data_IF_732088479122
#
_entry.id   IF_732088479122
#
_cell.length_a   1.000
_cell.length_b   1.000
_cell.length_c   1.000
_cell.angle_alpha   90.00
_cell.angle_beta   90.00
_cell.angle_gamma   90.00
#
_symmetry.space_group_name_H-M   'P 1'
#
loop_
_entity.id
_entity.type
_entity.pdbx_description
1 polymer ?
#
# COMPACT_ATOMS: atom_id res chain seq x y z
N UNK A 1 -47.52 17.62 -6.89
CA UNK A 1 -47.85 19.28 -5.91
C UNK A 1 -46.70 19.65 -5.42
N UNK A 2 -46.49 21.27 -6.09
CA UNK A 2 -45.02 21.85 -6.23
C UNK A 2 -44.99 22.43 -4.90
N UNK A 3 -43.72 22.58 -4.54
CA UNK A 3 -43.16 23.53 -3.15
C UNK A 3 -41.82 24.18 -3.71
N UNK A 4 -42.56 25.03 -4.27
CA UNK A 4 -40.27 26.08 -4.23
C UNK A 4 -40.30 27.02 -3.20
N UNK A 5 -39.21 26.87 -2.09
CA UNK A 5 -39.27 28.30 -1.89
C UNK A 5 -37.91 28.99 -2.02
N UNK A 6 -38.20 30.25 -1.88
CA UNK A 6 -36.81 30.96 -2.72
C UNK A 6 -35.13 31.33 -1.98
N UNK A 7 -34.91 31.99 -2.36
CA UNK A 7 -33.63 32.48 -2.03
C UNK A 7 -33.98 33.87 -1.63
N UNK A 8 -32.68 34.47 -0.48
CA UNK A 8 -32.72 36.09 -0.44
C UNK A 8 -31.60 36.51 -0.61
N UNK A 9 -31.60 37.59 -1.84
CA UNK A 9 -30.51 37.92 -2.04
C UNK A 9 -30.25 39.37 -1.02
N UNK A 10 -28.71 39.38 -0.67
CA UNK A 10 -28.30 40.90 0.24
C UNK A 10 -27.09 41.28 -0.87
N UNK A 11 -27.57 42.59 -1.09
CA UNK A 11 -26.64 43.43 -2.02
C UNK A 11 -25.60 44.02 -0.89
N UNK A 12 -24.29 44.28 -0.61
CA UNK A 12 -23.62 45.65 -1.98
C UNK A 12 -23.77 46.39 -0.86
N UNK A 13 -22.46 46.69 -0.22
CA UNK A 13 -22.08 48.02 0.25
C UNK A 13 -20.45 47.87 0.01
N UNK A 14 -19.79 49.15 -0.91
CA UNK A 14 -18.73 49.77 -1.11
C UNK A 14 -18.58 51.23 -0.34
N UNK A 15 -17.88 51.97 -0.56
CA UNK A 15 -16.12 51.90 0.08
C UNK A 15 -15.59 53.05 0.67
N UNK A 16 -14.81 53.18 1.13
CA UNK A 16 -14.05 54.09 1.89
C UNK A 16 -12.09 54.04 1.85
N UNK A 17 -11.41 54.50 0.82
CA UNK A 17 -10.36 55.02 0.97
C UNK A 17 -9.99 56.45 1.39
N UNK A 18 -8.56 56.98 1.46
CA UNK A 18 -7.51 56.08 1.67
C UNK A 18 -7.00 57.21 3.28
N UNK A 19 -5.90 57.50 3.88
CA UNK A 19 -5.12 58.48 4.35
C UNK A 19 -3.65 57.63 4.82
N UNK A 20 -2.47 58.45 4.29
CA UNK A 20 -1.15 57.60 4.44
C UNK A 20 -0.95 58.64 5.55
N UNK A 21 0.14 57.90 6.64
CA UNK A 21 1.27 58.07 7.58
C UNK A 21 2.45 57.90 7.41
N UNK A 22 3.11 58.66 6.77
CA UNK A 22 4.50 58.65 6.88
C UNK A 22 5.40 58.55 8.50
N UNK A 23 5.60 57.57 8.99
CA UNK A 23 6.50 57.40 10.32
C UNK A 23 7.26 56.27 10.50
N UNK A 24 8.44 56.96 9.92
CA UNK A 24 10.24 56.48 10.62
C UNK A 24 10.41 55.19 11.09
N UNK A 25 11.50 54.39 10.54
CA UNK A 25 12.48 53.70 10.68
C UNK A 25 13.16 53.17 11.92
N UNK A 26 12.54 51.82 12.28
CA UNK A 26 13.80 50.97 13.40
C UNK A 26 14.52 49.91 12.64
N UNK A 27 14.86 50.32 12.83
CA UNK A 27 15.97 48.96 11.71
C UNK A 27 16.08 48.11 13.22
N UNK A 28 15.55 47.10 13.61
CA UNK A 28 16.30 46.13 14.40
C UNK A 28 16.99 44.48 14.03
N UNK A 29 17.94 44.75 13.51
CA UNK A 29 18.50 43.39 13.22
C UNK A 29 18.58 42.22 14.33
N UNK A 30 17.19 41.68 14.50
CA UNK A 30 17.23 40.25 15.47
C UNK A 30 17.55 39.25 14.55
N UNK A 31 18.85 38.42 14.39
CA UNK A 31 18.99 37.47 13.96
C UNK A 31 18.66 36.02 14.87
N UNK A 32 17.44 35.69 14.06
CA UNK A 32 16.82 34.32 14.46
C UNK A 32 17.39 33.60 14.07
N UNK A 33 18.08 32.87 14.93
CA UNK A 33 18.63 31.65 13.80
C UNK A 33 17.42 31.06 13.68
N UNK A 34 17.07 30.50 12.70
CA UNK A 34 16.01 29.39 12.11
C UNK A 34 17.10 28.25 12.50
N UNK A 35 16.87 27.48 13.67
CA UNK A 35 17.13 26.37 13.45
C UNK A 35 16.15 25.12 12.57
N UNK A 36 16.64 25.20 11.61
CA UNK A 36 15.90 24.38 10.88
C UNK A 36 15.47 22.52 11.05
N UNK A 37 14.22 22.33 11.30
CA UNK A 37 13.49 21.51 11.46
C UNK A 37 14.00 20.79 10.34
N UNK A 38 15.16 19.39 10.75
CA UNK A 38 15.23 18.96 9.64
C UNK A 38 14.09 17.91 9.28
N UNK A 39 13.23 18.68 8.21
CA UNK A 39 12.11 17.72 7.70
C UNK A 39 12.77 16.08 7.13
N UNK A 40 12.75 15.21 8.18
CA UNK A 40 12.44 13.70 8.50
C UNK A 40 11.97 13.33 6.62
N UNK A 41 12.17 13.86 5.68
CA UNK A 41 12.20 13.55 3.83
C UNK A 41 12.28 12.30 4.17
N UNK A 42 11.18 11.76 4.62
CA UNK A 42 11.61 9.75 4.25
C UNK A 42 11.96 9.68 2.33
N UNK A 43 13.38 9.71 2.13
CA UNK A 43 14.09 9.94 0.84
C UNK A 43 13.95 8.78 0.27
N UNK A 44 13.15 8.96 -1.02
CA UNK A 44 13.11 7.96 -1.72
C UNK A 44 14.47 7.32 -2.18
N UNK A 45 14.36 5.85 -2.40
CA UNK A 45 15.38 4.79 -2.85
C UNK A 45 16.15 5.48 -3.63
N UNK A 46 17.25 5.75 -4.02
CA UNK A 46 18.31 5.81 -4.67
C UNK A 46 17.99 4.61 -5.91
N UNK A 47 18.05 5.33 -7.05
CA UNK A 47 17.78 4.68 -8.20
C UNK A 47 18.63 3.40 -8.58
N UNK A 48 18.41 2.45 -8.91
CA UNK A 48 18.96 1.13 -8.70
C UNK A 48 19.45 0.51 -7.68
N UNK A 49 18.86 1.33 -6.06
CA UNK A 49 19.18 0.66 -4.87
C UNK A 49 18.59 -0.45 -4.38
N UNK A 50 18.91 -1.35 -3.72
CA UNK A 50 17.97 -2.93 -3.75
C UNK A 50 18.03 -2.86 -2.53
N UNK A 51 16.44 -2.65 -1.77
CA UNK A 51 16.28 -2.98 -0.25
C UNK A 51 15.50 -3.97 0.25
N UNK A 52 16.26 -5.06 1.59
CA UNK A 52 15.56 -5.86 1.68
C UNK A 52 13.95 -5.36 3.04
N UNK A 53 13.42 -6.16 3.21
CA UNK A 53 12.30 -5.56 3.64
C UNK A 53 11.71 -7.38 4.46
N UNK A 54 10.63 -6.90 5.65
CA UNK A 54 9.98 -8.32 6.56
C UNK A 54 9.07 -7.30 6.63
N UNK A 55 7.47 -7.95 7.01
CA UNK A 55 6.48 -7.59 7.17
C UNK A 55 5.70 -9.02 7.46
N UNK A 56 4.45 -8.44 7.75
CA UNK A 56 3.26 -9.13 8.56
C UNK A 56 2.19 -8.88 7.48
N UNK A 57 1.08 -9.57 6.87
CA UNK A 57 0.11 -9.17 6.65
C UNK A 57 -1.19 -10.53 7.03
N UNK A 58 -2.49 -10.02 7.43
CA UNK A 58 -3.33 -10.37 8.33
C UNK A 58 -4.61 -10.33 7.17
N UNK A 59 -5.06 -10.95 6.48
CA UNK A 59 -6.12 -10.99 5.82
C UNK A 59 -7.17 -11.97 5.86
N UNK A 60 -8.34 -11.52 5.70
CA UNK A 60 -9.72 -12.25 5.43
C UNK A 60 -10.21 -12.46 3.96
N UNK A 61 -11.08 -13.35 3.75
CA UNK A 61 -11.77 -13.79 2.33
C UNK A 61 -12.58 -14.74 2.09
N UNK A 62 -12.53 -15.23 0.86
CA UNK A 62 -13.24 -16.13 0.57
C UNK A 62 -12.30 -17.44 -0.01
N UNK A 63 -12.36 -18.57 0.21
CA UNK A 63 -11.96 -20.43 -0.53
C UNK A 63 -13.52 -20.70 -1.20
N UNK A 64 -13.40 -21.12 -2.51
CA UNK A 64 -14.22 -22.38 -2.70
C UNK A 64 -13.48 -23.31 -3.64
N UNK A 65 -13.42 -24.33 -3.10
CA UNK A 65 -13.15 -25.53 -3.25
C UNK A 65 -13.84 -26.60 -3.61
N UNK A 66 -13.22 -27.00 -5.01
CA UNK A 66 -14.06 -28.18 -5.97
C UNK A 66 -12.76 -29.38 -5.53
N UNK A 67 -13.92 -30.71 -5.10
CA UNK A 67 -13.48 -32.27 -5.23
C UNK A 67 -13.56 -32.54 -6.59
N UNK A 68 -12.19 -32.74 -7.22
CA UNK A 68 -12.04 -33.34 -8.15
C UNK A 68 -12.20 -35.03 -8.33
N UNK A 69 -11.13 -35.57 -7.86
CA UNK A 69 -11.24 -36.88 -7.51
C UNK A 69 -10.97 -37.10 -6.13
N UNK A 70 -11.12 -38.07 -5.73
CA UNK A 70 -10.52 -38.64 -4.58
C UNK A 70 -9.06 -38.06 -3.95
N UNK A 71 -8.68 -36.99 -3.14
CA UNK A 71 -7.59 -36.74 -2.87
C UNK A 71 -7.26 -35.83 -3.75
N UNK A 72 -7.58 -35.31 -5.24
CA UNK A 72 -7.82 -34.16 -5.52
C UNK A 72 -8.50 -32.68 -5.57
N UNK A 73 -8.18 -31.68 -4.92
CA UNK A 73 -8.95 -30.58 -4.61
C UNK A 73 -8.47 -29.00 -5.32
N UNK A 74 -9.47 -28.49 -5.98
CA UNK A 74 -8.91 -27.23 -6.54
C UNK A 74 -9.62 -26.11 -5.80
N UNK A 75 -8.88 -25.13 -5.64
CA UNK A 75 -9.51 -23.42 -5.07
C UNK A 75 -9.63 -22.44 -5.76
N UNK A 76 -10.42 -21.63 -5.66
CA UNK A 76 -10.33 -19.88 -6.43
C UNK A 76 -10.22 -19.40 -4.37
N UNK A 77 -9.45 -18.52 -4.67
CA UNK A 77 -9.10 -17.92 -3.38
C UNK A 77 -9.04 -16.30 -3.69
N UNK A 78 -9.43 -15.81 -2.71
CA UNK A 78 -9.35 -14.33 -2.75
C UNK A 78 -9.76 -13.71 -0.60
N UNK A 79 -8.48 -13.02 -0.91
CA UNK A 79 -8.31 -12.23 0.44
C UNK A 79 -7.73 -10.27 0.20
N UNK A 80 -8.09 -10.27 1.46
CA UNK A 80 -7.87 -8.55 1.44
C UNK A 80 -7.52 -8.32 2.95
N UNK A 81 -6.72 -7.85 3.34
CA UNK A 81 -6.16 -7.31 4.39
C UNK A 81 -4.88 -5.88 4.83
N UNK A 82 -4.63 -6.18 5.90
CA UNK A 82 -3.56 -5.21 6.36
C UNK A 82 -2.31 -5.95 6.22
N UNK A 83 -0.90 -5.08 5.24
CA UNK A 83 0.13 -5.61 5.22
C UNK A 83 1.07 -4.25 5.55
N UNK A 84 1.93 -4.77 7.08
CA UNK A 84 2.88 -3.88 7.48
C UNK A 84 3.68 -4.33 6.67
N UNK A 85 4.93 -3.46 6.50
CA UNK A 85 6.21 -3.84 5.98
C UNK A 85 7.26 -2.82 6.78
N UNK A 86 8.24 -3.81 7.45
CA UNK A 86 9.56 -3.05 7.93
C UNK A 86 10.80 -2.95 7.11
N UNK A 87 11.63 -2.18 6.86
CA UNK A 87 12.82 -2.29 6.40
C UNK A 87 13.93 -2.09 6.87
N UNK A 88 15.12 -1.93 6.54
CA UNK A 88 16.40 -1.89 7.69
C UNK A 88 16.12 -0.50 8.65
N UNK A 89 15.38 0.52 8.74
CA UNK A 89 15.53 1.69 9.01
C UNK A 89 14.65 1.58 10.25
N UNK A 90 13.46 0.52 10.31
CA UNK A 90 12.82 0.02 11.52
C UNK A 90 11.84 0.87 10.80
N UNK A 91 11.13 1.81 9.81
CA UNK A 91 9.81 2.86 9.68
C UNK A 91 8.78 1.33 8.56
N UNK A 92 7.47 1.02 10.13
CA UNK A 92 6.81 0.37 8.92
C UNK A 92 6.37 1.71 7.99
N UNK A 93 5.93 1.06 6.95
CA UNK A 93 4.94 0.94 5.49
C UNK A 93 3.86 0.00 5.70
N UNK A 94 2.72 0.98 6.15
CA UNK A 94 1.08 -0.11 5.71
C UNK A 94 0.61 0.32 4.58
N UNK A 95 -0.11 -0.95 3.99
CA UNK A 95 -0.83 -1.15 2.42
C UNK A 95 -1.64 -1.95 3.25
N UNK A 96 -3.10 -1.46 2.04
CA UNK A 96 -4.04 -2.60 1.56
C UNK A 96 -2.98 -3.54 0.90
N UNK A 97 -3.32 -4.56 1.81
CA UNK A 97 -2.91 -5.85 0.46
C UNK A 97 -4.21 -6.71 0.26
N UNK A 98 -4.01 -7.04 -1.27
CA UNK A 98 -5.04 -7.98 -1.79
C UNK A 98 -4.43 -9.17 -2.48
N UNK A 99 -5.40 -10.13 -2.73
CA UNK A 99 -4.73 -11.49 -3.59
C UNK A 99 -6.24 -12.25 -4.02
N UNK A 100 -5.51 -12.62 -5.34
CA UNK A 100 -6.35 -13.54 -5.56
C UNK A 100 -5.75 -14.29 -6.60
N UNK A 101 -6.24 -15.93 -5.88
CA UNK A 101 -5.48 -17.24 -6.68
C UNK A 101 -6.03 -18.30 -7.34
N UNK A 102 -5.30 -19.41 -7.37
CA UNK A 102 -5.93 -20.33 -8.18
C UNK A 102 -4.95 -21.48 -7.10
N UNK A 103 -5.17 -22.48 -6.18
CA UNK A 103 -4.54 -22.83 -6.06
C UNK A 103 -5.36 -24.58 -6.34
N UNK A 104 -4.06 -25.63 -6.67
CA UNK A 104 -4.24 -27.08 -6.65
C UNK A 104 -3.40 -28.19 -6.11
N UNK A 105 -3.62 -28.76 -4.91
CA UNK A 105 -2.85 -29.80 -4.41
C UNK A 105 -2.02 -30.41 -4.81
N UNK A 106 -2.42 -30.87 -6.28
CA UNK A 106 -1.21 -31.66 -7.16
C UNK A 106 0.01 -31.14 -7.74
N UNK A 107 -0.99 -29.61 -8.78
CA UNK A 107 -0.19 -28.69 -9.47
C UNK A 107 0.36 -27.45 -8.73
N UNK A 108 0.37 -27.36 -7.30
CA UNK A 108 0.57 -25.95 -7.24
C UNK A 108 -0.30 -24.94 -6.89
N UNK A 109 -0.25 -23.81 -6.52
CA UNK A 109 -0.65 -22.68 -6.61
C UNK A 109 -0.14 -21.56 -7.55
N UNK A 110 -1.06 -20.79 -8.19
CA UNK A 110 -0.82 -19.55 -8.63
C UNK A 110 -1.79 -17.82 -8.58
N UNK A 111 -0.72 -16.93 -8.34
CA UNK A 111 -2.40 -16.17 -8.45
C UNK A 111 -1.59 -14.31 -8.51
N UNK A 112 -2.13 -13.34 -8.32
CA UNK A 112 -2.05 -12.33 -8.48
C UNK A 112 -2.75 -11.09 -6.93
N UNK A 113 -1.30 -10.41 -6.48
CA UNK A 113 -1.81 -9.70 -5.71
C UNK A 113 -1.14 -8.13 -5.73
N UNK A 114 -2.20 -7.12 -4.82
CA UNK A 114 -1.74 -5.85 -5.02
C UNK A 114 -1.42 -5.05 -3.85
N UNK A 115 -0.78 -4.54 -3.79
CA UNK A 115 -0.50 -3.80 -2.12
C UNK A 115 -0.83 -1.97 -2.66
N UNK A 116 -1.74 -1.36 -1.93
CA UNK A 116 -1.97 -0.06 -2.03
C UNK A 116 -1.89 0.67 -0.85
N UNK A 117 -0.80 1.87 -1.47
CA UNK A 117 -0.40 2.82 0.06
C UNK A 117 -1.70 3.75 0.60
N UNK A 118 -0.92 4.55 1.46
CA UNK A 118 -2.26 5.51 1.83
C UNK A 118 -2.68 6.56 1.15
N UNK A 119 -1.32 6.63 -0.17
CA UNK A 119 -1.82 7.60 -1.49
C UNK A 119 -2.70 6.71 -2.37
N UNK A 120 -2.96 5.70 -2.44
CA UNK A 120 -3.39 5.05 -3.24
C UNK A 120 -2.26 4.70 -4.80
N UNK A 121 -1.34 4.58 -4.34
CA UNK A 121 -0.16 3.61 -5.26
C UNK A 121 0.15 2.18 -4.48
N UNK A 122 0.18 1.55 -5.88
CA UNK A 122 0.20 0.46 -5.94
C UNK A 122 1.22 -0.07 -6.35
N UNK A 123 1.76 -1.46 -5.80
CA UNK A 123 2.59 -2.56 -5.98
C UNK A 123 1.61 -3.92 -6.26
N UNK A 124 2.14 -4.35 -7.40
CA UNK A 124 1.76 -5.56 -8.48
C UNK A 124 2.87 -6.79 -8.30
N UNK A 125 1.91 -8.33 -7.56
CA UNK A 125 2.98 -8.84 -7.99
C UNK A 125 2.18 -9.98 -8.37
N UNK A 126 3.24 -11.43 -8.80
CA UNK A 126 2.46 -12.52 -9.08
C UNK A 126 3.02 -13.30 -8.31
N UNK A 127 2.33 -14.35 -7.69
CA UNK A 127 2.57 -15.71 -6.70
C UNK A 127 2.46 -16.76 -7.38
N UNK A 128 3.33 -17.57 -6.78
CA UNK A 128 3.64 -19.34 -6.42
C UNK A 128 3.82 -20.05 -5.45
N UNK A 129 3.22 -20.80 -5.24
CA UNK A 129 3.36 -21.64 -4.46
C UNK A 129 3.13 -23.33 -4.60
N UNK A 130 3.56 -23.99 -3.66
CA UNK A 130 3.27 -25.60 -3.55
C UNK A 130 1.55 -25.93 -3.68
N UNK A 131 0.97 -24.97 -2.59
CA UNK A 131 -0.48 -24.86 -2.17
C UNK A 131 -0.60 -23.35 -1.82
N UNK A 132 -2.16 -22.89 -1.93
CA UNK A 132 -2.44 -22.13 -0.66
C UNK A 132 -3.22 -22.46 0.56
N UNK A 133 -2.70 -23.87 0.97
CA UNK A 133 -3.10 -24.71 1.85
C UNK A 133 -2.41 -23.63 3.22
N UNK A 134 -2.58 -24.27 4.40
CA UNK A 134 -2.31 -24.02 5.98
C UNK A 134 -0.68 -24.38 5.79
N UNK A 135 0.02 -23.62 6.13
CA UNK A 135 1.82 -23.62 6.03
C UNK A 135 2.39 -23.92 4.97
N UNK A 136 2.05 -23.39 3.57
CA UNK A 136 1.96 -23.56 2.08
C UNK A 136 3.33 -21.86 1.89
N UNK A 137 4.24 -22.78 1.39
CA UNK A 137 4.97 -21.40 1.09
C UNK A 137 4.93 -20.81 -0.46
N UNK A 138 4.48 -19.79 -0.22
CA UNK A 138 4.09 -18.64 -1.32
C UNK A 138 5.44 -17.60 -1.67
N UNK A 139 5.87 -17.16 -3.33
CA UNK A 139 6.85 -16.81 -3.50
C UNK A 139 6.16 -15.68 -4.15
N UNK A 140 6.36 -14.53 -3.73
CA UNK A 140 6.14 -13.08 -5.00
C UNK A 140 7.08 -12.57 -5.65
N UNK A 141 6.67 -12.24 -7.01
CA UNK A 141 7.67 -11.73 -7.80
C UNK A 141 7.14 -10.00 -8.43
N UNK A 142 7.54 -9.35 -7.92
CA UNK A 142 7.11 -8.17 -7.92
C UNK A 142 7.41 -7.63 -9.80
N UNK A 143 6.45 -6.81 -9.75
CA UNK A 143 5.99 -7.15 -11.66
C UNK A 143 5.93 -5.34 -11.79
N UNK A 144 6.03 -4.83 -10.98
CA UNK A 144 5.90 -2.98 -10.91
C UNK A 144 4.85 -2.72 -10.11
N UNK A 145 4.64 -1.06 -10.19
CA UNK A 145 3.72 -0.68 -9.46
C UNK A 145 3.00 0.72 -9.94
N UNK A 146 2.40 1.81 -9.65
CA UNK A 146 2.01 2.78 -9.57
C UNK A 146 2.79 3.63 -8.90
N UNK A 147 2.75 5.37 -9.15
CA UNK A 147 3.41 6.29 -8.92
C UNK A 147 4.75 6.55 -8.28
N UNK A 148 4.71 6.03 -7.07
CA UNK A 148 6.05 6.06 -6.32
C UNK A 148 6.47 4.56 -6.38
N UNK A 149 5.52 3.27 -6.66
CA UNK A 149 6.40 2.21 -7.38
C UNK A 149 6.61 1.85 -8.15
N UNK A 150 6.15 3.15 -9.26
CA UNK A 150 6.39 3.18 -11.00
C UNK A 150 7.67 2.22 -10.94
N UNK A 151 8.07 1.31 -11.48
CA UNK A 151 8.61 0.39 -12.36
C UNK A 151 9.93 -0.66 -11.31
N UNK A 152 9.19 -0.35 -9.91
CA UNK A 152 9.25 -1.62 -8.72
C UNK A 152 9.48 -3.26 -9.08
N UNK A 153 10.71 -3.75 -8.48
CA UNK A 153 11.26 -4.84 -8.86
C UNK A 153 11.15 -5.46 -8.31
N UNK A 154 11.43 -6.98 -7.39
CA UNK A 154 11.59 -7.79 -6.57
C UNK A 154 10.86 -8.86 -6.40
N UNK A 155 11.54 -9.77 -5.45
CA UNK A 155 10.74 -10.63 -5.13
C UNK A 155 10.83 -10.93 -3.23
N UNK A 156 9.82 -11.74 -2.96
CA UNK A 156 9.40 -11.45 -1.59
C UNK A 156 8.21 -13.35 -1.48
N UNK A 157 8.83 -13.80 -0.45
CA UNK A 157 8.43 -15.15 0.48
C UNK A 157 7.61 -15.13 1.75
N UNK A 158 6.75 -16.07 1.91
CA UNK A 158 6.33 -15.73 3.34
C UNK A 158 5.41 -17.67 3.02
N UNK A 159 4.90 -17.80 4.49
CA UNK A 159 4.33 -18.91 4.65
C UNK A 159 2.89 -18.58 4.84
N UNK A 160 1.89 -19.12 4.06
CA UNK A 160 0.55 -18.53 4.61
C UNK A 160 0.21 -19.31 5.63
N UNK A 161 -0.81 -19.27 6.76
CA UNK A 161 -1.02 -19.34 8.02
C UNK A 161 -3.18 -19.51 7.99
N UNK A 162 -3.42 -20.27 7.99
CA UNK A 162 -5.14 -20.10 8.51
C UNK A 162 -5.17 -19.68 9.62
N UNK A 163 -5.75 -18.91 10.49
CA UNK A 163 -6.10 -19.02 11.68
C UNK A 163 -7.95 -19.29 11.98
N UNK A 164 -8.86 -18.83 10.76
CA UNK A 164 -10.29 -19.57 10.82
C UNK A 164 -10.29 -19.73 9.40
N UNK A 165 -11.42 -21.19 9.26
CA UNK A 165 -11.96 -21.51 8.10
C UNK A 165 -13.09 -22.05 8.42
N UNK A 166 -14.25 -21.10 7.74
CA UNK A 166 -15.72 -21.56 7.88
C UNK A 166 -15.86 -22.55 6.90
N UNK A 167 -17.09 -23.27 7.07
CA UNK A 167 -18.14 -23.91 6.56
C UNK A 167 -18.61 -23.40 5.37
N UNK A 168 -18.99 -22.01 5.57
CA UNK A 168 -19.55 -21.29 4.32
C UNK A 168 -17.94 -20.87 3.43
N UNK A 169 -16.89 -21.06 3.52
CA UNK A 169 -16.09 -21.02 2.53
C UNK A 169 -14.83 -19.75 3.08
N UNK A 170 -15.54 -19.03 3.84
CA UNK A 170 -14.73 -17.60 4.74
C UNK A 170 -14.01 -18.42 5.52
N UNK A 171 -12.47 -17.60 5.02
CA UNK A 171 -11.30 -17.93 5.26
C UNK A 171 -10.44 -16.66 6.26
N UNK A 172 -9.81 -16.47 7.17
CA UNK A 172 -9.09 -15.83 7.86
C UNK A 172 -7.79 -16.02 8.06
N UNK A 173 -6.40 -15.42 7.77
CA UNK A 173 -5.12 -16.16 7.79
C UNK A 173 -4.27 -14.69 7.83
N UNK A 174 -2.73 -15.26 8.29
CA UNK A 174 -2.00 -14.73 8.50
C UNK A 174 -0.40 -15.25 7.61
N UNK A 175 0.08 -13.79 6.94
CA UNK A 175 1.27 -14.34 6.33
C UNK A 175 2.79 -14.28 7.79
N UNK A 176 3.15 -16.01 7.70
CA UNK A 176 4.47 -15.62 8.97
C UNK A 176 5.99 -15.77 8.01
N UNK A 177 6.77 -14.98 8.64
CA UNK A 177 8.05 -14.65 7.77
C UNK A 177 8.10 -14.60 6.17
N UNK A 178 7.14 -13.07 6.20
CA UNK A 178 6.92 -12.67 4.93
C UNK A 178 8.69 -11.12 4.98
N UNK A 179 9.48 -11.59 4.11
CA UNK A 179 10.79 -11.15 3.86
C UNK A 179 10.79 -10.97 2.55
N UNK A 180 11.72 -9.95 1.65
CA UNK A 180 11.96 -9.55 0.11
C UNK A 180 13.39 -8.63 0.34
N UNK A 181 13.12 -8.46 -1.23
CA UNK A 181 13.84 -8.10 -1.47
C UNK A 181 13.17 -7.11 -2.86
N UNK A 182 13.51 -5.56 -2.63
CA UNK A 182 13.28 -4.84 -4.13
C UNK A 182 14.04 -3.99 -4.63
N UNK A 183 14.02 -3.41 -5.69
CA UNK A 183 15.21 -3.09 -6.25
C UNK A 183 14.22 -1.29 -6.91
N UNK A 184 14.63 -0.50 -6.84
CA UNK A 184 14.02 0.97 -7.49
C UNK A 184 14.75 1.18 -8.85
N UNK A 185 13.66 1.36 -10.11
CA UNK A 185 14.28 1.53 -11.45
C UNK A 185 14.93 3.43 -10.94
N UNK A 186 16.35 3.12 -12.01
CA UNK A 186 17.06 4.31 -11.88
C UNK A 186 16.30 5.06 -12.46
N UNK A 187 15.92 6.13 -11.52
CA UNK A 187 15.22 7.42 -12.02
C UNK A 187 16.04 7.84 -13.40
N UNK A 188 15.50 7.95 -14.69
CA UNK A 188 15.87 9.08 -15.29
C UNK A 188 15.64 10.54 -15.10
N UNK A 189 16.84 11.51 -14.75
CA UNK A 189 17.08 12.59 -14.38
C UNK A 189 15.55 13.38 -14.72
N UNK A 190 14.85 13.68 -13.85
CA UNK A 190 13.72 14.84 -14.24
C UNK A 190 14.09 16.09 -14.71
N UNK A 191 13.45 16.09 -16.14
CA UNK A 191 14.35 17.32 -17.13
C UNK A 191 12.99 18.46 -16.58
#
# INVERSE_FOLDING_TARGET
MRHCRPRPSVRGARPAAPRPWLGVALIILLAAGCSGQANDARSAPAPGETRTFEGTWTASGSRRTLDLEPGHKASIISLTGSLLLTGERGLGVGFQGDAIGFSDNQAGGTGQAMWTDERGDKVFSRLRGESFGTGSHVVGTITGGTGRWAGLTGEYELRWQYVIEGDDGTITGRAVGLKGRVTMPGGAPRQ
#
